data_IF_259728937286
#
_entry.id   IF_259728937286
#
_cell.length_a   1.000
_cell.length_b   1.000
_cell.length_c   1.000
_cell.angle_alpha   90.00
_cell.angle_beta   90.00
_cell.angle_gamma   90.00
#
_symmetry.space_group_name_H-M   'P 1'
#
loop_
_entity.id
_entity.type
_entity.pdbx_description
1 polymer ?
#
# COMPACT_ATOMS: atom_id res chain seq x y z
N UNK A 1 -5.51 19.52 14.45
CA UNK A 1 -5.78 18.97 15.75
C UNK A 1 -5.17 17.37 15.02
N UNK A 2 -5.06 16.64 15.28
CA UNK A 2 -4.25 15.10 14.65
C UNK A 2 -5.37 14.16 15.32
N UNK A 3 -5.84 13.49 13.97
CA UNK A 3 -7.08 13.32 14.05
C UNK A 3 -6.53 11.52 13.85
N UNK A 4 -7.09 10.81 15.05
CA UNK A 4 -7.08 9.57 15.03
C UNK A 4 -8.06 8.67 14.38
N UNK A 5 -7.82 7.93 13.32
CA UNK A 5 -8.45 7.04 12.87
C UNK A 5 -8.72 5.54 12.87
N UNK A 6 -9.58 4.64 12.72
CA UNK A 6 -9.22 3.31 12.71
C UNK A 6 -10.61 2.81 11.92
N UNK A 7 -10.58 1.51 11.93
CA UNK A 7 -11.82 0.78 11.30
C UNK A 7 -11.88 1.42 9.59
N UNK A 8 -13.34 1.65 9.00
CA UNK A 8 -13.58 2.05 8.16
C UNK A 8 -13.02 3.00 7.64
N UNK A 9 -12.77 4.47 8.61
CA UNK A 9 -12.16 5.48 8.42
C UNK A 9 -10.56 5.33 8.27
N UNK A 10 -9.72 4.48 8.40
CA UNK A 10 -8.42 4.15 8.33
C UNK A 10 -8.39 4.07 7.25
N UNK A 11 -9.42 2.56 7.04
CA UNK A 11 -9.40 2.07 5.33
C UNK A 11 -9.27 3.03 4.21
N UNK A 12 -10.11 4.28 4.62
CA UNK A 12 -10.80 5.08 3.46
C UNK A 12 -9.45 6.26 3.15
N UNK A 13 -9.17 6.47 4.20
CA UNK A 13 -7.70 7.06 4.12
C UNK A 13 -6.59 6.61 3.49
N UNK A 14 -5.99 5.55 3.64
CA UNK A 14 -5.22 4.56 3.29
C UNK A 14 -5.70 4.90 1.78
N UNK A 15 -7.00 4.08 1.09
CA UNK A 15 -7.50 4.15 0.18
C UNK A 15 -7.01 5.17 -0.46
N UNK A 16 -7.34 6.38 -0.29
CA UNK A 16 -7.91 7.86 -0.69
C UNK A 16 -6.39 8.40 -0.96
N UNK A 17 -5.42 7.76 -0.10
CA UNK A 17 -3.89 8.35 -0.50
C UNK A 17 -3.60 7.33 -1.47
N UNK A 18 -3.56 6.15 -1.29
CA UNK A 18 -2.76 5.50 -2.82
C UNK A 18 -3.46 5.58 -3.87
N UNK A 19 -5.51 6.11 -4.04
CA UNK A 19 -5.76 6.49 -4.94
C UNK A 19 -5.00 7.51 -5.84
N UNK A 20 -5.38 8.65 -4.83
CA UNK A 20 -5.00 10.30 -5.59
C UNK A 20 -3.48 10.33 -5.41
N UNK A 21 -2.46 9.53 -5.06
CA UNK A 21 -1.34 9.79 -5.93
C UNK A 21 -0.64 10.13 -6.87
N UNK A 22 -0.03 11.26 -7.36
CA UNK A 22 0.34 11.85 -8.31
C UNK A 22 2.14 11.85 -8.93
N UNK A 23 2.66 11.40 -7.71
CA UNK A 23 4.29 11.60 -7.92
C UNK A 23 5.06 10.28 -6.88
N UNK A 24 4.79 10.36 -6.27
CA UNK A 24 5.67 8.88 -4.89
C UNK A 24 4.82 8.76 -4.00
N UNK A 25 4.29 7.34 -4.10
CA UNK A 25 3.91 6.78 -3.03
C UNK A 25 5.10 6.01 -2.68
N UNK A 26 5.05 6.07 -1.28
CA UNK A 26 6.20 5.56 -0.40
C UNK A 26 5.62 4.85 1.11
N UNK A 27 5.11 3.88 0.54
CA UNK A 27 4.96 2.85 1.64
C UNK A 27 5.87 1.77 2.74
N UNK A 28 6.16 2.00 3.92
CA UNK A 28 6.80 1.46 4.65
C UNK A 28 6.24 0.50 5.50
N UNK A 29 6.40 -0.90 5.62
CA UNK A 29 5.48 -1.20 6.56
C UNK A 29 5.89 -2.47 7.38
N UNK A 30 5.97 -2.99 8.61
CA UNK A 30 6.72 -4.36 8.93
C UNK A 30 6.51 -5.67 8.12
N UNK A 31 4.89 -5.43 7.92
CA UNK A 31 4.21 -6.16 7.38
C UNK A 31 2.97 -5.72 6.44
N UNK A 32 2.80 -6.58 5.14
CA UNK A 32 1.78 -5.90 4.18
C UNK A 32 1.52 -7.20 3.08
N UNK A 33 0.69 -7.45 3.52
CA UNK A 33 0.00 -8.51 2.28
C UNK A 33 -0.72 -8.02 0.92
N UNK A 34 -0.06 -7.66 -0.11
CA UNK A 34 -0.22 -7.52 -1.50
C UNK A 34 -0.87 -8.36 -2.10
N UNK A 35 -2.20 -8.54 -1.49
CA UNK A 35 -3.17 -9.39 -2.38
C UNK A 35 -4.04 -8.58 -3.20
N UNK A 36 -5.08 -9.29 -3.97
CA UNK A 36 -6.24 -8.69 -5.05
C UNK A 36 -6.41 -7.01 -4.83
N UNK A 37 -6.76 -6.72 -3.45
CA UNK A 37 -7.28 -5.49 -3.37
C UNK A 37 -6.49 -4.90 -3.64
N UNK A 38 -4.55 -4.44 -3.09
CA UNK A 38 -3.75 -3.76 -3.40
C UNK A 38 -3.42 -3.66 -4.63
N UNK A 39 -3.21 -4.72 -5.68
CA UNK A 39 -2.58 -4.92 -6.51
C UNK A 39 -3.84 -3.78 -7.49
N UNK A 40 -5.69 -4.13 -6.99
CA UNK A 40 -6.45 -3.26 -8.47
C UNK A 40 -6.39 -2.06 -8.08
N UNK A 41 -5.86 -1.33 -6.81
CA UNK A 41 -5.45 0.04 -6.21
C UNK A 41 -4.23 0.65 -7.18
N UNK A 42 -3.07 -0.48 -6.84
CA UNK A 42 -1.77 0.04 -7.73
C UNK A 42 -2.08 -0.50 -9.32
N UNK A 43 -2.67 -0.74 -10.05
CA UNK A 43 -2.97 -0.96 -11.37
C UNK A 43 -3.72 0.31 -12.16
N UNK A 44 -4.34 1.70 -11.37
CA UNK A 44 -4.52 2.75 -11.39
C UNK A 44 -2.85 3.53 -11.63
N UNK A 45 -2.02 3.36 -10.96
CA UNK A 45 -0.69 3.60 -11.36
C UNK A 45 0.16 2.93 -12.23
N UNK A 46 -0.30 2.17 -12.85
CA UNK A 46 0.66 0.94 -13.81
C UNK A 46 0.96 2.36 -15.15
N UNK A 47 0.13 2.64 -15.65
CA UNK A 47 0.22 3.51 -16.71
C UNK A 47 0.43 5.07 -16.63
N UNK A 48 0.17 5.35 -15.08
CA UNK A 48 1.37 6.62 -15.01
C UNK A 48 2.81 6.53 -14.67
N UNK A 49 3.45 7.33 -15.66
CA UNK A 49 4.84 7.16 -15.71
C UNK A 49 5.60 7.89 -14.44
N UNK A 50 4.68 8.92 -14.07
CA UNK A 50 5.00 10.09 -13.46
C UNK A 50 4.77 9.43 -11.45
N UNK A 51 4.16 8.38 -11.67
CA UNK A 51 4.03 7.77 -9.95
C UNK A 51 4.79 6.89 -9.93
N UNK A 52 5.94 7.51 -8.93
CA UNK A 52 7.04 6.21 -8.43
C UNK A 52 6.09 5.43 -7.17
N UNK A 53 5.84 4.02 -7.73
CA UNK A 53 5.71 3.49 -5.94
C UNK A 53 6.99 3.00 -5.69
N UNK A 54 7.13 2.98 -4.23
CA UNK A 54 7.98 2.54 -3.16
C UNK A 54 7.88 1.70 -2.50
N UNK A 55 7.77 0.13 -2.25
CA UNK A 55 7.25 -0.41 -0.83
C UNK A 55 8.25 -0.86 -0.22
N UNK A 56 8.09 -0.45 0.97
CA UNK A 56 9.50 -1.31 1.86
C UNK A 56 8.65 -1.77 2.66
N UNK A 57 8.90 -3.13 3.11
CA UNK A 57 8.83 -4.02 4.35
C UNK A 57 9.81 -5.03 4.64
N UNK A 58 8.80 -5.39 5.96
CA UNK A 58 10.11 -6.56 6.84
C UNK A 58 10.04 -7.35 6.17
N UNK A 59 11.84 -7.84 6.13
CA UNK A 59 11.39 -9.40 5.56
C UNK A 59 11.05 -10.45 6.17
N UNK A 60 9.78 -11.40 5.69
CA UNK A 60 9.01 -12.32 6.28
C UNK A 60 9.95 -13.52 6.13
N UNK A 61 10.67 -13.91 7.37
CA UNK A 61 11.61 -14.61 7.45
C UNK A 61 11.10 -16.41 7.63
N UNK A 62 9.70 -16.32 8.01
CA UNK A 62 8.75 -17.49 7.87
C UNK A 62 8.05 -18.01 6.94
N UNK A 63 8.08 -17.52 5.61
CA UNK A 63 7.34 -18.17 4.81
C UNK A 63 8.18 -18.88 3.53
N UNK A 64 8.87 -19.81 4.12
CA UNK A 64 9.70 -20.88 3.34
C UNK A 64 9.54 -22.49 4.09
N UNK A 65 8.51 -22.47 3.87
CA UNK A 65 7.80 -24.06 4.57
C UNK A 65 6.56 -23.98 3.73
N UNK A 66 6.26 -24.93 2.98
CA UNK A 66 6.06 -26.22 2.34
C UNK A 66 5.60 -26.08 0.66
N UNK A 67 6.15 -26.99 -0.01
CA UNK A 67 6.34 -27.45 -1.57
C UNK A 67 4.99 -27.73 -1.81
#
# INVERSE_FOLDING_TARGET
>A
MTKFITGQDLEKVIYDIIWEAEETLFIVSPFIRLDDYFKKLFDKHVYDPKVHLIIVFGKNERELAEA
#
